data_IF_454741440891
#
_entry.id   IF_454741440891
#
_cell.length_a   1.000
_cell.length_b   1.000
_cell.length_c   1.000
_cell.angle_alpha   90.00
_cell.angle_beta   90.00
_cell.angle_gamma   90.00
#
_symmetry.space_group_name_H-M   'P 1'
#
loop_
_entity.id
_entity.type
_entity.pdbx_description
1 polymer ?
#
# COMPACT_ATOMS: atom_id res chain seq x y z
N UNK A 1 -44.50 18.46 3.07
CA UNK A 1 -42.57 19.00 1.86
C UNK A 1 -41.92 18.12 1.96
N UNK A 2 -41.98 17.32 0.73
CA UNK A 2 -40.58 16.09 0.79
C UNK A 2 -39.28 16.99 1.02
N UNK A 3 -38.39 16.47 1.66
CA UNK A 3 -36.60 16.67 1.63
C UNK A 3 -36.26 16.63 -0.03
N UNK A 4 -35.87 17.44 -0.46
CA UNK A 4 -35.04 17.02 -1.85
C UNK A 4 -33.95 15.78 -1.80
N UNK A 5 -34.37 15.29 -2.94
CA UNK A 5 -33.72 13.86 -3.05
C UNK A 5 -32.38 14.04 -2.59
N UNK A 6 -31.97 15.04 -3.01
CA UNK A 6 -30.31 15.37 -2.71
C UNK A 6 -29.65 15.02 -1.26
N UNK A 7 -30.80 15.53 -0.47
CA UNK A 7 -30.51 15.17 0.79
C UNK A 7 -30.85 13.45 1.38
N UNK A 8 -31.30 12.79 0.97
CA UNK A 8 -31.11 11.74 1.48
C UNK A 8 -29.90 11.12 0.66
N UNK A 9 -28.99 11.19 -0.32
CA UNK A 9 -28.12 11.10 -0.94
C UNK A 9 -26.89 11.33 -0.11
N UNK A 10 -26.86 12.55 0.59
CA UNK A 10 -25.65 13.35 1.21
C UNK A 10 -25.88 11.91 3.00
N UNK A 11 -27.15 12.24 3.35
CA UNK A 11 -27.36 10.83 4.41
C UNK A 11 -26.72 10.14 4.22
N UNK A 12 -27.37 8.97 3.04
CA UNK A 12 -26.04 7.87 2.30
C UNK A 12 -24.68 7.60 2.57
N UNK A 13 -24.13 8.84 2.57
CA UNK A 13 -23.06 9.06 2.18
C UNK A 13 -22.36 9.43 4.11
N UNK A 14 -23.19 9.98 4.54
CA UNK A 14 -22.62 10.50 5.67
C UNK A 14 -22.94 9.57 6.94
N UNK A 15 -24.01 8.36 6.78
CA UNK A 15 -24.06 7.06 7.88
C UNK A 15 -24.25 5.81 6.51
N UNK A 16 -22.87 5.71 6.70
CA UNK A 16 -22.37 4.24 6.73
C UNK A 16 -22.40 3.98 8.19
N UNK A 17 -23.72 3.80 8.69
CA UNK A 17 -23.96 2.92 10.08
C UNK A 17 -23.08 1.84 10.04
N UNK A 18 -21.70 1.49 9.76
CA UNK A 18 -21.47 0.04 9.79
C UNK A 18 -22.12 -0.76 10.78
N UNK A 19 -23.11 -1.51 10.26
CA UNK A 19 -23.09 -2.79 10.46
C UNK A 19 -22.02 -3.30 11.56
N UNK A 20 -21.82 -3.61 12.07
CA UNK A 20 -20.75 -4.39 13.22
C UNK A 20 -20.56 -5.65 12.62
N UNK A 21 -21.40 -6.19 11.97
CA UNK A 21 -21.25 -8.07 11.39
C UNK A 21 -20.12 -7.70 10.14
N UNK A 22 -19.79 -7.00 9.62
CA UNK A 22 -18.98 -6.62 8.32
C UNK A 22 -17.59 -6.07 8.57
N UNK A 23 -17.32 -5.57 10.56
CA UNK A 23 -15.94 -5.47 10.58
C UNK A 23 -15.02 -6.84 10.86
N UNK A 24 -13.66 -6.81 9.94
CA UNK A 24 -12.62 -7.86 10.52
C UNK A 24 -12.07 -6.92 11.10
N UNK A 25 -11.22 -8.20 11.98
CA UNK A 25 -9.92 -7.59 12.60
C UNK A 25 -8.83 -8.61 11.84
N UNK A 26 -7.59 -7.71 11.86
CA UNK A 26 -6.29 -7.85 10.97
C UNK A 26 -5.21 -7.55 12.36
N UNK A 27 -4.48 -8.31 12.51
CA UNK A 27 -3.14 -8.39 13.05
C UNK A 27 -2.07 -8.91 12.50
N UNK A 28 -1.27 -7.54 12.09
CA UNK A 28 -0.27 -7.24 10.89
C UNK A 28 0.86 -7.16 12.28
N UNK A 29 2.19 -8.31 11.91
CA UNK A 29 3.18 -8.42 12.62
C UNK A 29 2.62 -8.04 14.29
N UNK A 30 1.70 -8.57 14.70
CA UNK A 30 1.18 -7.87 16.17
C UNK A 30 0.45 -6.71 16.45
N UNK A 31 0.56 -6.26 15.58
CA UNK A 31 -0.26 -4.71 15.36
C UNK A 31 -1.72 -4.99 14.64
N UNK A 32 -2.98 -4.81 15.46
CA UNK A 32 -3.80 -5.14 15.63
C UNK A 32 -5.19 -3.84 15.17
N UNK A 33 -5.35 -4.03 13.47
CA UNK A 33 -6.17 -2.92 12.62
C UNK A 33 -7.60 -3.99 12.64
N UNK A 34 -8.16 -2.75 11.65
CA UNK A 34 -9.74 -2.94 11.78
C UNK A 34 -10.37 -2.30 10.22
N UNK A 35 -10.61 -3.14 9.63
CA UNK A 35 -11.81 -2.50 8.49
C UNK A 35 -13.13 -3.55 8.19
N UNK A 36 -13.69 -3.22 6.99
CA UNK A 36 -15.01 -3.78 6.84
C UNK A 36 -14.30 -4.52 5.24
N UNK A 37 -15.23 -5.89 5.55
CA UNK A 37 -15.25 -6.85 4.04
C UNK A 37 -15.21 -6.00 3.10
N UNK A 38 -16.34 -5.12 2.95
CA UNK A 38 -16.40 -4.28 1.61
C UNK A 38 -14.92 -3.56 1.22
N UNK A 39 -14.55 -3.08 2.16
CA UNK A 39 -13.17 -2.24 1.96
C UNK A 39 -11.84 -3.08 1.32
N UNK A 40 -12.02 -4.50 2.59
CA UNK A 40 -10.52 -5.40 1.88
C UNK A 40 -11.08 -6.42 0.87
N UNK A 41 -12.38 -6.24 0.35
CA UNK A 41 -12.24 -7.01 -0.87
C UNK A 41 -12.88 -6.19 -2.18
N UNK A 42 -12.90 -4.84 -1.53
CA UNK A 42 -13.00 -3.76 -2.88
C UNK A 42 -11.70 -3.87 -4.39
N UNK A 43 -11.09 -4.23 -3.95
CA UNK A 43 -9.69 -4.50 -5.53
C UNK A 43 -9.33 -6.14 -4.61
N UNK A 44 -8.43 -6.47 -6.15
CA UNK A 44 -7.93 -7.53 -6.50
C UNK A 44 -6.84 -7.76 -5.63
N UNK A 45 -6.21 -8.71 -5.16
CA UNK A 45 -5.18 -8.67 -4.71
C UNK A 45 -4.86 -9.78 -3.03
N UNK A 46 -3.87 -9.96 -2.47
CA UNK A 46 -3.86 -11.02 -1.45
C UNK A 46 -4.88 -11.32 -0.44
N UNK A 47 -5.33 -9.69 0.01
CA UNK A 47 -6.36 -9.21 1.12
C UNK A 47 -7.55 -10.21 0.84
N UNK A 48 -7.90 -10.06 -0.22
CA UNK A 48 -9.47 -10.11 -0.68
C UNK A 48 -9.38 -11.51 -1.04
N UNK A 49 -8.24 -12.34 -1.80
CA UNK A 49 -8.00 -13.96 -1.64
C UNK A 49 -8.05 -14.16 -0.23
N UNK A 50 -7.30 -13.51 0.63
CA UNK A 50 -7.71 -14.51 1.81
C UNK A 50 -8.86 -14.24 2.97
N UNK A 51 -9.49 -13.51 2.05
CA UNK A 51 -11.29 -13.33 3.32
C UNK A 51 -11.89 -14.05 1.92
N UNK A 52 -11.62 -14.43 0.85
CA UNK A 52 -12.38 -15.29 0.18
C UNK A 52 -12.43 -16.76 0.61
N UNK A 53 -10.80 -17.31 0.95
CA UNK A 53 -10.33 -18.45 1.29
C UNK A 53 -11.03 -18.77 2.94
N UNK A 54 -11.31 -17.54 3.59
CA UNK A 54 -11.65 -17.56 5.05
C UNK A 54 -13.37 -17.65 5.09
N UNK A 55 -13.69 -19.25 6.60
CA UNK A 55 -14.93 -19.15 6.66
C UNK A 55 -15.27 -17.82 8.13
N UNK A 56 -15.68 -16.70 7.01
CA UNK A 56 -15.88 -15.39 8.23
C UNK A 56 -16.88 -15.70 9.60
N UNK A 57 -17.82 -16.97 9.74
CA UNK A 57 -18.40 -17.49 10.96
C UNK A 57 -18.14 -17.50 12.09
N UNK A 58 -16.38 -18.60 12.19
CA UNK A 58 -15.48 -19.14 12.82
C UNK A 58 -14.17 -18.52 13.31
N UNK A 59 -13.65 -17.26 12.98
CA UNK A 59 -12.62 -16.61 12.90
C UNK A 59 -12.64 -15.15 13.34
N UNK A 60 -11.52 -15.46 14.60
CA UNK A 60 -11.47 -14.26 15.77
C UNK A 60 -10.31 -12.98 14.67
N UNK A 61 -10.18 -13.08 13.42
CA UNK A 61 -9.64 -12.46 12.51
C UNK A 61 -8.32 -13.40 11.69
N UNK A 62 -8.28 -12.42 10.89
CA UNK A 62 -6.80 -12.52 10.14
C UNK A 62 -5.66 -12.41 11.22
N UNK A 63 -4.54 -13.18 10.86
CA UNK A 63 -3.03 -12.57 10.92
C UNK A 63 -2.07 -12.99 9.89
N UNK A 64 -1.70 -11.57 9.98
CA UNK A 64 -0.46 -11.35 8.94
C UNK A 64 0.82 -10.77 9.12
N UNK A 65 1.54 -11.94 8.54
CA UNK A 65 3.10 -12.22 9.00
C UNK A 65 3.87 -10.93 8.25
N UNK A 66 3.49 -9.71 8.42
CA UNK A 66 4.01 -8.99 8.25
C UNK A 66 4.34 -7.30 8.83
N UNK A 67 5.28 -6.21 8.58
CA UNK A 67 5.41 -4.83 8.82
C UNK A 67 4.21 -4.26 9.07
N UNK A 68 3.72 -4.08 10.23
CA UNK A 68 2.31 -3.41 10.56
C UNK A 68 2.69 -1.74 9.86
N UNK A 69 4.23 -0.91 9.79
CA UNK A 69 4.39 0.00 10.09
C UNK A 69 4.01 0.83 8.64
N UNK A 70 3.38 0.52 7.39
CA UNK A 70 2.92 1.13 6.60
C UNK A 70 1.22 0.11 5.83
N UNK A 71 1.01 -0.47 7.08
CA UNK A 71 -0.22 -1.14 6.62
C UNK A 71 -1.25 0.26 6.96
N UNK A 72 -1.09 1.11 7.33
CA UNK A 72 -2.80 2.55 7.74
C UNK A 72 -2.74 2.53 6.08
N UNK A 73 -1.27 2.77 5.06
CA UNK A 73 -1.08 3.20 3.53
C UNK A 73 -2.09 2.39 2.56
N UNK A 74 -1.43 1.04 3.11
CA UNK A 74 -2.42 0.03 2.39
C UNK A 74 -4.01 -0.15 2.54
N UNK A 75 -4.41 0.36 3.76
CA UNK A 75 -6.03 0.15 4.10
C UNK A 75 -6.67 1.99 3.68
N UNK A 76 -6.07 2.87 3.65
CA UNK A 76 -6.33 3.92 2.72
C UNK A 76 -6.28 4.26 0.82
N UNK A 77 -5.57 3.18 1.04
CA UNK A 77 -5.62 3.06 -0.43
C UNK A 77 -6.37 2.10 -1.04
N UNK A 78 -6.85 0.67 -0.04
CA UNK A 78 -8.06 0.32 -0.36
C UNK A 78 -9.32 1.40 -0.04
N UNK A 79 -9.24 1.91 0.53
CA UNK A 79 -10.51 2.71 0.95
C UNK A 79 -10.99 3.47 0.22
N UNK A 80 -9.59 4.33 -0.12
CA UNK A 80 -10.53 5.72 -1.30
C UNK A 80 -9.42 5.36 -2.97
N UNK A 81 -9.03 3.82 -3.11
CA UNK A 81 -8.39 3.80 -4.63
C UNK A 81 -7.36 4.69 -4.60
N UNK A 82 -6.81 5.40 -4.06
CA UNK A 82 -5.82 6.87 -3.77
C UNK A 82 -5.25 6.83 -2.10
N UNK A 83 -3.88 7.26 -2.43
CA UNK A 83 -3.25 7.75 -1.71
C UNK A 83 -2.18 9.02 -1.52
N UNK A 84 -2.12 9.75 -0.81
CA UNK A 84 -0.52 10.46 -0.74
C UNK A 84 0.90 9.65 -0.22
N UNK A 85 1.81 9.86 -0.65
CA UNK A 85 2.91 8.95 -0.40
C UNK A 85 3.31 9.94 0.14
N UNK A 86 4.33 9.51 1.10
CA UNK A 86 5.15 10.46 1.92
C UNK A 86 6.94 10.87 1.13
N UNK A 87 6.99 11.84 1.54
CA UNK A 87 8.08 12.46 1.11
C UNK A 87 9.35 12.02 0.96
N UNK A 88 9.67 10.86 2.32
CA UNK A 88 10.29 10.18 2.42
C UNK A 88 10.81 8.73 1.17
N UNK A 89 11.77 9.16 0.57
CA UNK A 89 12.12 7.61 0.12
C UNK A 89 12.53 6.22 0.32
N UNK A 90 12.64 6.44 1.32
CA UNK A 90 12.29 5.21 2.37
C UNK A 90 11.80 4.41 2.35
N UNK A 91 10.68 5.17 3.36
CA UNK A 91 9.24 4.93 3.26
C UNK A 91 8.55 4.56 2.17
N UNK A 92 8.60 5.33 1.54
CA UNK A 92 8.01 4.64 -0.61
C UNK A 92 8.48 3.78 -0.92
N UNK A 93 9.76 3.59 -0.67
CA UNK A 93 10.40 1.97 -1.20
C UNK A 93 9.64 0.84 -0.07
N UNK A 94 9.42 0.99 1.22
CA UNK A 94 8.92 -0.01 1.75
C UNK A 94 7.79 0.09 1.37
N UNK A 95 6.60 1.23 1.75
CA UNK A 95 5.33 0.96 0.90
C UNK A 95 5.17 0.20 -0.51
N UNK A 96 6.22 1.04 -0.88
CA UNK A 96 6.29 -0.70 -2.23
C UNK A 96 6.41 -1.92 -2.19
N UNK A 97 7.07 -2.49 -1.38
CA UNK A 97 7.26 -3.58 -1.15
C UNK A 97 6.03 -4.16 -0.63
N UNK A 98 5.69 -3.55 0.56
CA UNK A 98 3.83 -4.13 0.69
C UNK A 98 2.64 -3.57 0.02
N UNK A 99 3.17 -2.74 -0.58
CA UNK A 99 1.94 -3.28 -2.22
C UNK A 99 2.41 -4.26 -2.76
N UNK A 100 3.72 -4.31 -3.55
CA UNK A 100 3.49 -5.86 -3.99
C UNK A 100 3.40 -7.50 -3.70
N UNK A 101 3.16 -7.12 -2.36
CA UNK A 101 2.68 -7.93 -1.11
C UNK A 101 1.37 -8.12 -0.76
N UNK A 102 0.78 -7.80 -1.01
CA UNK A 102 -0.28 -7.53 -1.29
C UNK A 102 -1.17 -7.40 -2.55
N UNK A 103 -0.41 -7.51 -3.19
CA UNK A 103 -0.79 -7.31 -5.00
C UNK A 103 -1.74 -5.92 -5.11
N UNK A 104 -1.79 -4.62 -4.68
CA UNK A 104 -2.12 -3.59 -5.29
C UNK A 104 -1.57 -3.22 -6.52
N UNK A 105 -1.35 -3.53 -7.10
CA UNK A 105 -0.84 -3.00 -8.60
C UNK A 105 -1.14 -1.23 -8.93
N UNK A 106 -2.18 -0.53 -8.73
CA UNK A 106 -2.71 0.70 -8.76
C UNK A 106 -1.58 1.06 -7.67
N UNK A 107 -1.27 0.93 -6.48
CA UNK A 107 -0.42 1.42 -5.54
C UNK A 107 1.10 1.32 -5.52
N UNK A 108 1.23 0.15 -6.55
CA UNK A 108 2.35 -0.60 -6.81
C UNK A 108 3.02 0.71 -8.01
N UNK A 109 2.00 0.81 -8.91
CA UNK A 109 2.32 2.12 -9.95
C UNK A 109 2.57 3.17 -9.41
N UNK A 110 1.51 4.13 -8.33
CA UNK A 110 1.99 4.91 -7.82
C UNK A 110 3.11 5.78 -7.30
N UNK A 111 3.29 4.18 -6.24
CA UNK A 111 5.17 4.25 -5.55
C UNK A 111 6.05 4.41 -6.58
N UNK A 112 6.02 3.67 -7.80
CA UNK A 112 7.46 3.22 -8.73
C UNK A 112 6.97 4.82 -9.67
N UNK A 113 5.84 5.56 -9.81
CA UNK A 113 6.33 7.15 -10.36
C UNK A 113 6.93 8.02 -9.52
N UNK A 114 7.29 7.80 -8.34
CA UNK A 114 7.61 8.62 -7.50
C UNK A 114 8.87 8.37 -7.07
N UNK A 115 9.65 7.36 -7.50
CA UNK A 115 11.03 6.20 -6.95
C UNK A 115 11.75 6.96 -8.14
N UNK A 116 12.55 7.39 -8.12
CA UNK A 116 13.57 7.52 -9.81
C UNK A 116 14.27 6.45 -9.56
N UNK A 117 13.87 5.75 -10.78
CA UNK A 117 14.92 4.76 -11.09
C UNK A 117 16.26 4.86 -10.92
N UNK A 118 17.22 4.21 -9.86
CA UNK A 118 18.47 4.10 -9.61
C UNK A 118 18.61 3.01 -10.35
N UNK A 119 18.98 3.94 -11.70
CA UNK A 119 19.87 3.27 -12.75
C UNK A 119 21.35 3.32 -12.71
N UNK A 120 22.21 2.82 -11.43
CA UNK A 120 23.66 3.34 -11.96
C UNK A 120 23.91 2.16 -12.86
N UNK A 121 24.22 3.04 -14.11
CA UNK A 121 24.98 1.74 -15.12
C UNK A 121 26.17 1.68 -14.18
N UNK A 122 25.53 0.69 -14.08
CA UNK A 122 27.26 -0.25 -13.84
C UNK A 122 27.83 -0.61 -14.84
N UNK A 123 28.80 0.83 -15.31
CA UNK A 123 29.88 0.28 -16.36
C UNK A 123 30.64 -0.65 -15.55
N UNK A 124 30.53 -1.97 -16.21
CA UNK A 124 31.86 -3.06 -16.27
C UNK A 124 32.99 -2.12 -16.17
N UNK A 125 33.85 -2.53 -14.96
CA UNK A 125 35.30 -1.72 -15.26
C UNK A 125 35.89 -3.11 -15.98
N UNK A 126 36.22 -2.65 -17.29
CA UNK A 126 36.97 -3.98 -17.92
C UNK A 126 38.49 -3.91 -17.85
N UNK A 127 39.46 -2.68 -16.85
CA UNK A 127 40.58 -2.78 -16.82
C UNK A 127 40.96 -2.47 -15.70
N UNK A 128 42.08 -2.25 -15.07
CA UNK A 128 42.41 -2.06 -13.63
C UNK A 128 43.18 -0.36 -13.91
N UNK A 129 43.05 -0.39 -15.42
CA UNK A 129 43.31 1.26 -15.81
C UNK A 129 42.23 2.02 -15.27
N UNK A 130 40.99 1.38 -15.82
CA UNK A 130 39.84 2.54 -15.58
C UNK A 130 39.43 2.54 -14.05
N UNK A 131 39.80 1.81 -13.16
CA UNK A 131 39.39 1.84 -11.89
C UNK A 131 40.28 2.82 -11.30
N UNK A 132 41.80 3.03 -11.84
CA UNK A 132 42.58 4.09 -11.10
C UNK A 132 42.33 5.44 -11.92
N UNK A 133 41.73 5.35 -13.13
CA UNK A 133 41.24 6.92 -13.39
C UNK A 133 40.12 7.11 -12.26
N UNK A 134 39.09 6.36 -12.25
CA UNK A 134 38.28 7.15 -11.51
C UNK A 134 38.22 7.29 -10.27
N UNK A 135 39.57 6.97 -9.76
CA UNK A 135 39.64 6.97 -7.75
C UNK A 135 40.38 8.29 -7.84
N UNK A 136 41.52 8.32 -8.73
CA UNK A 136 42.61 9.56 -8.95
C UNK A 136 41.71 10.98 -9.55
N UNK A 137 41.08 11.01 -10.38
CA UNK A 137 40.44 11.77 -11.31
C UNK A 137 38.63 11.88 -10.84
N UNK A 138 38.44 12.41 -9.43
CA UNK A 138 37.02 12.53 -9.40
C UNK A 138 36.25 14.23 -9.42
N UNK A 139 35.83 13.84 -10.91
CA UNK A 139 35.89 14.94 -11.95
C UNK A 139 34.06 15.44 -11.13
N UNK A 140 34.41 17.06 -10.92
CA UNK A 140 32.70 17.97 -9.95
C UNK A 140 31.81 17.69 -11.09
N UNK A 141 30.80 16.53 -11.10
CA UNK A 141 29.65 16.94 -11.66
C UNK A 141 29.24 18.09 -11.26
N UNK A 142 29.22 18.84 -12.65
CA UNK A 142 28.00 20.30 -12.59
C UNK A 142 26.48 20.41 -12.25
#
# INVERSE_FOLDING_TARGET
>A
MSLPSHFLLLLLFTIRAVLTGNVIRLDVGGTVFKSTKDTLMKLDGTLKTMLEEMDTEQTNGIFIDRSPEHFDTILNFLRDESVDLPDSMEDRKEILREAEYYELDGLVELCKSKIPETSYDINFVESDTDLLQIITSPEKSL
#
